data_IF_084288903815
#
_entry.id   IF_084288903815
#
_cell.length_a   1.000
_cell.length_b   1.000
_cell.length_c   1.000
_cell.angle_alpha   90.00
_cell.angle_beta   90.00
_cell.angle_gamma   90.00
#
_symmetry.space_group_name_H-M   'P 1'
#
loop_
_entity.id
_entity.type
_entity.pdbx_description
1 polymer ?
#
# COMPACT_ATOMS: atom_id res chain seq x y z
N UNK A 1 -6.73 34.30 -68.75
CA UNK A 1 -6.91 34.66 -66.98
C UNK A 1 -7.07 32.67 -66.85
N UNK A 2 -6.02 32.76 -66.16
CA UNK A 2 -5.93 30.99 -65.28
C UNK A 2 -5.96 30.96 -64.23
N UNK A 3 -7.35 30.83 -63.30
CA UNK A 3 -6.97 30.81 -61.82
C UNK A 3 -6.41 29.34 -61.12
N UNK A 4 -5.41 29.65 -60.61
CA UNK A 4 -4.89 28.15 -59.90
C UNK A 4 -5.48 28.25 -58.17
N UNK A 5 -6.16 27.29 -58.65
CA UNK A 5 -6.78 26.78 -57.07
C UNK A 5 -5.80 26.43 -56.78
N UNK A 6 -5.24 26.74 -55.07
CA UNK A 6 -4.34 26.12 -54.22
C UNK A 6 -5.27 25.22 -53.05
N UNK A 7 -5.03 24.16 -53.24
CA UNK A 7 -5.77 23.25 -52.24
C UNK A 7 -4.59 22.92 -51.00
N UNK A 8 -5.26 23.27 -49.91
CA UNK A 8 -4.29 23.49 -48.69
C UNK A 8 -4.67 21.84 -48.11
N UNK A 9 -3.52 21.35 -47.77
CA UNK A 9 -3.44 20.08 -46.96
C UNK A 9 -3.87 20.12 -45.79
N UNK A 10 -4.75 20.17 -44.93
CA UNK A 10 -4.76 19.73 -43.33
C UNK A 10 -4.18 17.95 -42.76
N UNK A 11 -3.16 18.81 -42.31
CA UNK A 11 -2.79 17.47 -41.61
C UNK A 11 -3.59 17.39 -39.99
N UNK A 12 -4.09 16.92 -39.69
CA UNK A 12 -4.99 16.44 -38.73
C UNK A 12 -3.89 15.72 -37.37
N UNK A 13 -3.46 16.26 -36.87
CA UNK A 13 -2.85 15.46 -36.06
C UNK A 13 -3.24 14.87 -34.73
N UNK A 14 -3.38 13.65 -34.65
CA UNK A 14 -3.69 12.60 -33.61
C UNK A 14 -2.94 12.90 -32.82
N UNK A 15 -3.36 13.93 -31.29
CA UNK A 15 -2.84 13.59 -30.52
C UNK A 15 -3.28 12.01 -29.22
N UNK A 16 -2.09 11.24 -29.79
CA UNK A 16 -2.95 10.09 -29.22
C UNK A 16 -2.72 10.84 -27.53
N UNK A 17 -3.63 10.97 -26.29
CA UNK A 17 -3.11 11.01 -25.07
C UNK A 17 -3.04 9.84 -24.64
N UNK A 18 -2.00 9.27 -24.42
CA UNK A 18 -0.79 8.30 -23.80
C UNK A 18 -1.46 7.82 -21.81
N UNK A 19 -2.54 7.03 -21.77
CA UNK A 19 -2.94 6.70 -20.53
C UNK A 19 -1.90 6.15 -19.68
N UNK A 20 -1.35 7.10 -19.10
CA UNK A 20 -0.69 6.82 -17.43
C UNK A 20 -1.14 5.55 -17.48
N UNK A 21 -0.86 4.16 -16.82
CA UNK A 21 -1.06 3.34 -16.51
C UNK A 21 -0.69 4.09 -14.82
N UNK A 22 -2.13 4.68 -14.24
CA UNK A 22 -2.18 4.45 -12.93
C UNK A 22 -2.46 3.49 -12.19
N UNK A 23 -1.88 3.37 -10.78
CA UNK A 23 -2.36 2.24 -10.02
C UNK A 23 -3.69 2.19 -10.30
N UNK A 24 -4.00 0.93 -10.56
CA UNK A 24 -5.60 0.98 -10.76
C UNK A 24 -6.87 1.53 -9.36
N UNK A 25 -7.41 1.84 -9.63
CA UNK A 25 -8.15 2.40 -8.00
C UNK A 25 -8.85 1.51 -8.07
N UNK A 26 -9.09 1.62 -6.25
CA UNK A 26 -9.88 0.51 -5.42
C UNK A 26 -11.25 0.47 -5.77
N UNK A 27 -11.89 -0.29 -5.88
CA UNK A 27 -13.34 -0.17 -5.90
C UNK A 27 -13.97 0.12 -4.46
N UNK A 28 -15.10 1.18 -4.64
CA UNK A 28 -15.82 1.99 -3.59
C UNK A 28 -16.81 1.56 -2.60
N UNK A 29 -16.46 1.70 -1.79
CA UNK A 29 -17.03 0.63 -0.73
C UNK A 29 -18.88 0.33 -0.81
N UNK A 30 -19.85 1.00 -1.50
CA UNK A 30 -20.57 1.50 -2.33
C UNK A 30 -21.04 0.00 -3.37
N UNK A 31 -20.37 -0.03 -3.72
CA UNK A 31 -20.15 -1.01 -5.03
C UNK A 31 -20.25 -2.66 -4.28
N UNK A 32 -20.25 -2.76 -3.05
CA UNK A 32 -20.27 -4.22 -2.60
C UNK A 32 -22.07 -4.36 -1.87
N UNK A 33 -22.93 -3.10 -1.59
CA UNK A 33 -23.90 -3.48 -1.08
C UNK A 33 -24.72 -4.22 -1.45
N UNK A 34 -25.24 -4.57 -3.22
CA UNK A 34 -25.70 -5.89 -3.67
C UNK A 34 -25.37 -6.57 -3.11
N UNK A 35 -24.25 -6.66 -2.09
CA UNK A 35 -23.89 -8.53 -1.14
C UNK A 35 -24.65 -8.19 -0.15
N UNK A 36 -26.25 -9.07 0.31
CA UNK A 36 -26.91 -8.97 1.29
C UNK A 36 -26.53 -9.23 2.19
N UNK A 37 -25.99 -10.44 2.63
CA UNK A 37 -25.44 -10.96 3.09
C UNK A 37 -24.18 -10.23 4.11
N UNK A 38 -24.29 -9.78 5.11
CA UNK A 38 -23.00 -9.25 5.88
C UNK A 38 -21.90 -9.64 5.94
N UNK A 39 -21.76 -11.13 6.36
CA UNK A 39 -20.66 -11.60 6.12
C UNK A 39 -19.43 -11.92 4.95
N UNK A 40 -20.20 -11.82 3.94
CA UNK A 40 -20.21 -12.21 2.82
C UNK A 40 -19.43 -10.96 2.34
N UNK A 41 -19.93 -9.79 2.38
CA UNK A 41 -19.95 -8.27 1.96
C UNK A 41 -18.70 -8.01 2.68
N UNK A 42 -18.84 -8.18 4.10
CA UNK A 42 -17.17 -7.86 4.71
C UNK A 42 -16.36 -8.64 4.22
N UNK A 43 -16.27 -9.69 3.91
CA UNK A 43 -15.32 -10.40 3.29
C UNK A 43 -15.11 -9.78 1.80
N UNK A 44 -15.74 -9.09 1.06
CA UNK A 44 -15.28 -9.35 -0.36
C UNK A 44 -14.75 -7.63 -0.06
N UNK A 45 -15.16 -6.78 0.82
CA UNK A 45 -14.59 -5.86 1.38
C UNK A 45 -12.71 -5.93 1.42
N UNK A 46 -12.61 -6.88 2.54
CA UNK A 46 -10.83 -7.46 2.85
C UNK A 46 -10.63 -7.54 1.68
N UNK A 47 -11.25 -8.53 0.42
CA UNK A 47 -10.63 -8.79 -0.44
C UNK A 47 -10.06 -7.29 -1.30
N UNK A 48 -10.95 -6.86 -1.34
CA UNK A 48 -10.32 -5.03 -2.22
C UNK A 48 -9.59 -4.77 -1.16
N UNK A 49 -9.77 -4.75 -0.28
CA UNK A 49 -7.98 -4.17 0.77
C UNK A 49 -6.96 -4.90 0.46
N UNK A 50 -6.97 -5.92 0.24
CA UNK A 50 -6.03 -6.69 0.04
C UNK A 50 -5.34 -6.73 -1.31
N UNK A 51 -5.73 -5.92 -2.03
CA UNK A 51 -4.74 -5.44 -3.15
C UNK A 51 -4.06 -4.48 -2.95
N UNK A 52 -4.06 -4.28 -1.22
CA UNK A 52 -2.81 -3.14 -1.00
C UNK A 52 -2.19 -3.70 0.06
N UNK A 53 -2.82 -4.72 0.95
CA UNK A 53 -2.18 -5.73 2.04
C UNK A 53 -0.81 -5.80 1.72
N UNK A 54 -1.24 -6.73 0.40
CA UNK A 54 -0.36 -7.79 -0.48
C UNK A 54 0.29 -6.74 -1.35
N UNK A 55 0.79 -5.43 -1.32
CA UNK A 55 1.36 -5.08 -2.21
C UNK A 55 2.57 -5.01 -2.07
N UNK A 56 3.57 -4.66 -2.69
CA UNK A 56 5.59 -4.47 -1.73
C UNK A 56 5.44 -3.64 -1.19
N UNK A 57 4.91 -2.44 -1.23
CA UNK A 57 4.76 -0.91 -0.51
C UNK A 57 4.00 -1.67 1.06
N UNK A 58 3.53 -2.81 1.24
CA UNK A 58 2.95 -3.05 2.47
C UNK A 58 3.96 -4.21 3.22
N UNK A 59 4.66 -5.19 2.11
CA UNK A 59 5.23 -6.24 2.78
C UNK A 59 6.18 -6.29 3.03
N UNK A 60 7.24 -4.92 2.24
CA UNK A 60 8.40 -5.06 2.50
C UNK A 60 8.80 -4.57 3.68
N UNK A 61 7.38 -3.75 4.32
CA UNK A 61 7.41 -2.93 5.88
C UNK A 61 7.03 -4.38 6.96
N UNK A 62 6.72 -5.43 6.26
CA UNK A 62 5.97 -6.57 6.86
C UNK A 62 6.58 -7.97 7.02
N UNK A 63 8.18 -7.62 6.94
CA UNK A 63 8.54 -8.90 6.54
C UNK A 63 8.15 -10.31 8.15
N UNK A 64 8.39 -11.17 7.03
CA UNK A 64 8.70 -12.47 8.16
C UNK A 64 9.89 -12.80 9.06
N UNK A 65 10.58 -12.96 8.07
CA UNK A 65 12.35 -12.82 9.19
C UNK A 65 12.81 -11.19 9.79
N UNK A 66 14.35 -11.40 10.70
CA UNK A 66 14.40 -10.40 10.92
C UNK A 66 15.05 -9.32 9.84
N UNK A 67 15.33 -9.44 9.03
CA UNK A 67 15.37 -8.47 7.48
C UNK A 67 14.44 -8.02 6.61
N UNK A 68 14.32 -6.67 6.68
CA UNK A 68 13.13 -6.19 5.92
C UNK A 68 13.53 -6.43 4.38
N UNK A 69 12.73 -6.48 3.73
CA UNK A 69 12.27 -6.72 2.14
C UNK A 69 12.28 -4.89 1.36
N UNK A 70 12.73 -4.91 -0.41
CA UNK A 70 12.94 -3.22 -0.43
C UNK A 70 12.42 -3.93 -2.10
N UNK A 71 12.24 -2.79 -2.93
CA UNK A 71 11.93 -3.03 -4.33
C UNK A 71 10.38 -3.46 -4.71
N UNK A 72 10.02 -3.68 -5.74
CA UNK A 72 8.73 -3.94 -6.34
C UNK A 72 8.77 -5.19 -6.32
N UNK A 73 10.05 -6.47 -6.29
CA UNK A 73 9.94 -7.54 -6.25
C UNK A 73 10.45 -7.88 -4.97
N UNK A 74 10.07 -7.17 -3.80
CA UNK A 74 10.11 -7.89 -2.59
C UNK A 74 11.54 -8.31 -2.30
N UNK A 75 12.62 -8.13 -2.80
CA UNK A 75 13.91 -8.62 -2.45
C UNK A 75 14.75 -8.18 -1.20
N UNK A 76 15.35 -9.05 -0.65
CA UNK A 76 16.23 -8.55 0.76
C UNK A 76 16.70 -7.65 0.47
N UNK A 77 16.41 -6.69 1.75
CA UNK A 77 17.22 -5.20 2.20
C UNK A 77 18.65 -4.95 1.60
N UNK A 78 19.30 -3.85 0.70
CA UNK A 78 20.47 -3.93 0.80
C UNK A 78 20.68 -2.41 1.04
N UNK A 79 22.05 -2.02 2.03
CA UNK A 79 22.80 -3.25 2.44
C UNK A 79 21.89 -3.89 3.43
N UNK A 80 22.30 -5.17 3.96
CA UNK A 80 21.84 -6.22 5.25
C UNK A 80 21.56 -5.40 6.72
N UNK A 81 20.45 -5.02 6.47
CA UNK A 81 19.83 -4.45 7.92
C UNK A 81 18.85 -5.35 8.68
N UNK A 82 18.88 -5.44 10.32
CA UNK A 82 17.77 -6.20 10.89
C UNK A 82 17.10 -5.22 11.70
N UNK A 83 16.26 -5.88 11.93
CA UNK A 83 15.38 -5.10 13.30
C UNK A 83 15.86 -4.87 14.45
N UNK A 84 15.43 -4.56 15.42
CA UNK A 84 15.86 -4.40 16.57
C UNK A 84 14.51 -5.01 17.74
N UNK A 85 14.61 -5.01 19.08
CA UNK A 85 13.30 -5.12 20.06
C UNK A 85 12.35 -3.98 19.49
N UNK A 86 13.02 -2.97 19.16
CA UNK A 86 11.90 -1.74 19.12
C UNK A 86 11.22 -1.69 17.43
N UNK A 87 11.72 -2.10 16.58
CA UNK A 87 11.94 -2.26 15.28
C UNK A 87 11.94 -1.36 13.91
N UNK A 88 13.47 -0.66 15.03
CA UNK A 88 13.75 0.73 14.04
C UNK A 88 15.27 0.07 13.57
N UNK A 89 15.42 -0.88 13.65
CA UNK A 89 17.37 -1.09 13.38
C UNK A 89 17.58 -1.49 14.55
N UNK A 90 19.00 -2.18 14.34
CA UNK A 90 20.04 -2.57 15.23
C UNK A 90 20.99 -1.22 15.89
N UNK A 91 21.32 -1.48 17.22
CA UNK A 91 21.81 -0.22 17.46
C UNK A 91 23.30 -0.03 16.58
N UNK A 92 23.69 1.33 16.21
CA UNK A 92 24.57 1.37 15.58
C UNK A 92 24.41 1.36 14.10
N UNK A 93 23.45 0.85 12.94
CA UNK A 93 22.78 1.07 12.32
C UNK A 93 21.10 1.17 12.16
N UNK A 94 20.44 2.16 12.84
CA UNK A 94 19.23 2.32 12.77
C UNK A 94 18.59 2.54 11.69
N UNK A 95 17.15 2.52 11.07
CA UNK A 95 16.67 2.35 9.42
C UNK A 95 16.69 3.94 9.62
N UNK A 96 16.86 5.45 10.60
CA UNK A 96 17.16 6.85 10.49
C UNK A 96 18.34 7.02 10.04
N UNK A 97 19.68 6.08 10.07
CA UNK A 97 20.69 6.41 9.45
C UNK A 97 20.40 6.79 8.12
N UNK A 98 19.95 5.94 6.98
CA UNK A 98 20.03 5.80 6.12
C UNK A 98 18.32 6.63 5.46
N UNK A 99 17.28 6.47 5.92
CA UNK A 99 16.11 6.98 5.60
C UNK A 99 15.98 8.07 6.57
N UNK A 100 16.31 8.83 5.99
CA UNK A 100 15.81 10.57 6.45
C UNK A 100 14.17 11.03 6.64
N UNK A 101 14.02 12.08 6.80
CA UNK A 101 12.78 12.61 6.87
C UNK A 101 11.76 12.81 5.47
N UNK A 102 12.21 12.30 4.26
CA UNK A 102 12.01 12.53 3.04
C UNK A 102 12.74 11.95 2.11
N UNK A 103 11.77 11.33 1.38
CA UNK A 103 12.49 10.93 0.10
C UNK A 103 13.79 11.60 -0.42
N UNK A 104 15.07 10.84 -0.78
CA UNK A 104 15.70 11.38 -1.12
C UNK A 104 15.95 10.92 -2.82
N UNK A 105 15.59 11.45 -3.79
CA UNK A 105 15.89 11.15 -4.90
C UNK A 105 17.53 10.90 -5.61
N UNK A 106 17.88 11.72 -5.50
CA UNK A 106 20.03 11.66 -6.15
C UNK A 106 20.30 10.43 -5.39
N UNK A 107 19.78 10.04 -4.27
CA UNK A 107 20.21 8.31 -4.21
C UNK A 107 19.23 7.15 -4.19
N UNK A 108 17.71 7.82 -4.95
CA UNK A 108 17.04 6.87 -4.37
C UNK A 108 16.78 6.21 -3.00
N UNK A 109 17.20 6.95 -1.97
CA UNK A 109 16.86 6.15 -0.61
C UNK A 109 15.59 7.20 -0.26
N UNK A 110 14.77 6.21 0.14
CA UNK A 110 13.00 6.22 0.50
C UNK A 110 13.58 7.27 1.94
N UNK A 111 12.69 7.88 2.18
CA UNK A 111 12.38 8.91 4.09
C UNK A 111 11.26 9.10 4.22
N UNK A 112 10.86 8.59 5.79
CA UNK A 112 9.81 9.14 6.40
C UNK A 112 10.37 9.78 8.12
N UNK A 113 10.09 10.43 9.01
CA UNK A 113 10.61 11.06 10.57
C UNK A 113 10.26 9.53 11.10
N UNK A 114 8.89 8.18 10.58
CA UNK A 114 9.15 7.59 11.36
C UNK A 114 9.66 5.92 10.98
N UNK A 115 10.42 5.89 9.98
CA UNK A 115 10.81 4.78 9.17
C UNK A 115 11.18 3.84 10.48
N UNK A 116 10.40 2.70 10.25
CA UNK A 116 10.48 1.69 10.50
C UNK A 116 9.97 0.16 10.27
N UNK A 117 9.69 -1.44 10.39
CA UNK A 117 9.51 -2.71 10.18
C UNK A 117 8.29 -2.73 11.52
N UNK A 118 6.90 -3.21 10.75
CA UNK A 118 5.66 -3.66 11.60
C UNK A 118 6.45 -4.65 12.75
N UNK A 119 5.97 -4.78 13.62
CA UNK A 119 6.22 -5.80 14.32
C UNK A 119 6.33 -7.18 14.29
N UNK A 120 6.73 -8.19 14.35
CA UNK A 120 7.39 -9.47 14.39
C UNK A 120 5.93 -10.29 14.13
N UNK A 121 5.17 -9.75 15.02
CA UNK A 121 3.50 -10.53 15.10
C UNK A 121 2.65 -9.96 13.93
N UNK A 122 3.17 -8.88 13.10
CA UNK A 122 2.52 -8.40 12.19
C UNK A 122 3.21 -8.94 10.86
N UNK A 123 3.84 -10.08 10.76
CA UNK A 123 4.74 -10.83 9.75
C UNK A 123 3.30 -10.87 8.65
N UNK A 124 3.48 -10.12 7.28
CA UNK A 124 2.24 -10.71 5.91
C UNK A 124 2.81 -11.42 4.71
N UNK A 125 4.26 -11.09 4.77
CA UNK A 125 5.15 -12.26 3.66
C UNK A 125 4.83 -13.51 3.91
N UNK A 126 4.45 -14.20 3.05
CA UNK A 126 3.91 -15.62 2.78
C UNK A 126 2.15 -15.79 3.53
N UNK A 127 1.80 -15.15 4.19
CA UNK A 127 0.21 -15.28 4.48
C UNK A 127 -0.69 -15.52 3.70
N UNK A 128 -1.78 -15.88 3.96
CA UNK A 128 -2.83 -15.52 2.98
C UNK A 128 -3.56 -14.70 3.47
N UNK A 129 -4.62 -14.13 2.36
CA UNK A 129 -5.05 -12.58 3.00
C UNK A 129 -6.11 -12.63 4.27
N UNK A 130 -6.39 -13.99 4.33
CA UNK A 130 -7.26 -14.44 5.28
C UNK A 130 -6.45 -14.77 6.63
N UNK A 131 -5.02 -14.63 6.61
CA UNK A 131 -4.29 -14.87 7.59
C UNK A 131 -4.25 -13.46 8.26
N UNK A 132 -3.60 -12.49 7.13
CA UNK A 132 -3.47 -10.91 7.59
C UNK A 132 -4.61 -10.45 7.98
N UNK A 133 -5.71 -10.52 7.88
CA UNK A 133 -7.25 -10.53 8.43
C UNK A 133 -6.99 -11.06 9.69
N UNK A 134 -6.86 -11.61 10.44
CA UNK A 134 -6.99 -12.72 11.62
C UNK A 134 -5.58 -12.24 12.40
N UNK A 135 -4.51 -11.85 11.80
CA UNK A 135 -3.76 -10.68 12.79
C UNK A 135 -3.94 -9.52 12.97
N UNK A 136 -4.36 -9.02 11.80
CA UNK A 136 -4.98 -7.07 11.88
C UNK A 136 -6.17 -7.04 13.37
N UNK A 137 -7.04 -8.27 13.35
CA UNK A 137 -8.15 -8.43 14.21
C UNK A 137 -7.27 -8.69 16.21
N UNK A 138 -6.52 -9.27 15.51
CA UNK A 138 -5.70 -9.65 16.82
C UNK A 138 -4.96 -8.88 17.74
N UNK A 139 -5.14 -8.03 19.09
CA UNK A 139 -4.95 -7.31 19.53
C UNK A 139 -3.71 -7.78 20.63
N UNK A 140 -3.57 -8.87 20.49
CA UNK A 140 -2.11 -9.62 21.12
C UNK A 140 -1.00 -9.67 20.06
N UNK A 141 -1.76 -9.32 18.20
CA UNK A 141 -0.40 -9.32 17.52
C UNK A 141 0.09 -7.65 17.10
N UNK A 142 -1.23 -7.18 16.75
CA UNK A 142 -1.35 -5.60 16.50
C UNK A 142 -1.05 -4.60 17.27
N UNK A 143 -0.18 -4.82 18.15
CA UNK A 143 0.45 -3.77 19.18
C UNK A 143 -0.96 -3.41 19.87
N UNK A 144 -2.12 -4.09 20.06
CA UNK A 144 -2.74 -4.06 21.13
C UNK A 144 -3.86 -2.92 20.63
N UNK A 145 -4.16 -3.27 19.31
CA UNK A 145 -5.29 -1.77 18.49
C UNK A 145 -6.52 -1.99 18.39
N UNK A 146 -7.47 -1.46 18.52
CA UNK A 146 -8.93 -2.17 18.69
C UNK A 146 -9.24 -1.70 16.70
N UNK A 147 -10.23 -2.30 16.09
CA UNK A 147 -10.49 -1.87 15.51
C UNK A 147 -10.92 -0.28 14.77
N UNK A 148 -10.94 0.14 15.33
CA UNK A 148 -11.08 1.75 15.03
C UNK A 148 -9.74 2.18 14.81
N UNK A 149 -8.95 2.23 16.08
CA UNK A 149 -7.59 2.32 16.12
C UNK A 149 -6.90 1.85 14.53
N UNK A 150 -6.82 0.37 13.78
CA UNK A 150 -6.78 -0.20 12.85
C UNK A 150 -7.03 1.23 11.95
N UNK A 151 -8.39 1.18 11.94
CA UNK A 151 -9.11 2.04 10.91
C UNK A 151 -8.23 3.06 10.64
N UNK A 152 -8.42 4.26 11.79
CA UNK A 152 -7.62 4.98 11.53
C UNK A 152 -5.90 4.96 11.23
N UNK A 153 -5.64 4.08 11.97
CA UNK A 153 -4.02 3.69 11.40
C UNK A 153 -3.63 3.62 9.86
N UNK A 154 -4.70 2.71 9.07
CA UNK A 154 -4.44 2.53 7.69
C UNK A 154 -5.19 4.06 6.80
N UNK A 155 -5.84 4.77 7.52
CA UNK A 155 -6.52 5.33 7.01
C UNK A 155 -5.73 7.19 7.07
N UNK A 156 -4.90 7.09 7.58
CA UNK A 156 -4.19 8.42 8.22
C UNK A 156 -2.82 8.74 8.85
N UNK A 157 -2.41 7.17 9.00
CA UNK A 157 -1.17 7.22 9.30
C UNK A 157 -0.10 7.70 8.37
N UNK A 158 1.24 8.92 8.70
CA UNK A 158 1.65 9.31 7.61
C UNK A 158 2.50 8.30 7.43
N UNK A 159 3.41 7.52 7.62
CA UNK A 159 4.02 6.33 7.18
C UNK A 159 3.19 5.24 6.51
N UNK A 160 2.32 4.93 7.01
CA UNK A 160 1.46 4.32 5.70
C UNK A 160 0.98 5.14 4.84
N UNK A 161 0.83 6.13 4.83
CA UNK A 161 0.65 7.24 3.41
C UNK A 161 2.06 7.02 2.60
N UNK A 162 3.08 6.82 2.84
CA UNK A 162 4.12 6.94 2.24
C UNK A 162 4.27 6.04 0.69
N UNK A 163 3.30 4.69 1.35
CA UNK A 163 2.98 3.46 0.26
C UNK A 163 2.35 4.61 -1.11
N UNK A 164 1.66 5.63 -1.13
CA UNK A 164 1.51 6.03 -1.87
C UNK A 164 1.95 7.18 -2.86
N UNK A 165 3.18 7.42 -1.90
CA UNK A 165 3.94 8.38 -2.60
C UNK A 165 5.55 8.14 -2.12
N UNK A 166 5.95 6.61 -2.79
CA UNK A 166 7.02 6.22 -2.50
C UNK A 166 8.55 6.94 -3.40
N UNK A 167 8.05 7.38 -4.16
CA UNK A 167 8.82 8.46 -5.11
C UNK A 167 10.01 7.43 -6.13
N UNK A 168 11.06 8.01 -6.63
CA UNK A 168 11.77 7.37 -7.62
C UNK A 168 10.84 6.13 -8.57
N UNK A 169 11.37 4.73 -8.80
CA UNK A 169 10.81 4.06 -9.54
C UNK A 169 9.94 2.95 -8.90
N UNK A 170 9.79 3.12 -7.68
CA UNK A 170 9.00 2.35 -7.05
C UNK A 170 7.48 2.53 -7.29
N UNK A 171 7.04 1.82 -7.58
CA UNK A 171 5.52 2.06 -7.81
C UNK A 171 4.70 1.68 -6.79
N UNK A 172 3.52 2.49 -6.62
CA UNK A 172 2.74 3.18 -5.55
C UNK A 172 1.62 1.95 -5.21
N UNK A 173 1.22 1.94 -4.11
CA UNK A 173 0.33 0.94 -3.76
C UNK A 173 -1.19 1.59 -4.51
N UNK A 174 -1.89 0.61 -5.04
CA UNK A 174 -3.26 0.68 -5.59
C UNK A 174 -4.25 1.58 -4.77
N UNK A 175 -5.40 2.40 -5.80
CA UNK A 175 -5.58 3.17 -5.34
C UNK A 175 -5.07 4.65 -4.56
N UNK A 176 -5.61 4.86 -3.14
CA UNK A 176 -5.51 6.15 -2.38
C UNK A 176 -5.65 5.72 -1.16
N UNK A 177 -4.64 6.30 0.01
CA UNK A 177 -4.83 5.96 1.61
C UNK A 177 -6.32 5.81 1.88
N UNK A 178 -7.48 7.04 1.27
CA UNK A 178 -8.67 7.17 1.81
C UNK A 178 -9.37 6.31 1.31
N UNK A 179 -9.26 5.64 0.38
CA UNK A 179 -9.80 4.25 -0.48
C UNK A 179 -9.54 3.25 0.69
N UNK A 180 -8.51 3.07 1.08
CA UNK A 180 -8.39 2.20 1.86
C UNK A 180 -8.77 2.51 3.27
N UNK A 181 -8.69 2.94 3.92
CA UNK A 181 -9.41 3.55 4.98
C UNK A 181 -11.02 3.55 4.94
N UNK A 182 -11.39 3.93 3.75
CA UNK A 182 -13.05 4.01 3.30
C UNK A 182 -13.26 2.10 3.51
N UNK A 183 -12.80 1.42 2.81
CA UNK A 183 -12.79 -0.15 2.46
C UNK A 183 -12.57 -0.37 4.13
N UNK A 184 -11.41 -0.50 4.81
CA UNK A 184 -11.31 -0.76 6.23
C UNK A 184 -12.60 -0.78 7.08
N UNK A 185 -13.06 0.81 7.10
CA UNK A 185 -14.19 1.17 8.07
C UNK A 185 -15.51 0.46 7.15
N UNK A 186 -15.76 0.30 6.33
CA UNK A 186 -16.99 -0.84 6.09
C UNK A 186 -16.94 -2.07 6.12
N UNK A 187 -15.60 -2.93 5.89
CA UNK A 187 -15.40 -3.77 6.59
C UNK A 187 -15.88 -4.15 7.79
N UNK A 188 -15.69 -3.26 8.90
CA UNK A 188 -15.71 -3.35 10.21
C UNK A 188 -16.95 -2.81 10.44
N UNK A 189 -17.69 -2.19 9.94
CA UNK A 189 -19.56 -2.17 9.97
C UNK A 189 -19.99 -3.14 9.16
N UNK A 190 -19.54 -3.68 8.36
CA UNK A 190 -20.12 -5.30 8.13
C UNK A 190 -19.95 -6.68 8.93
N UNK A 191 -18.80 -6.40 9.65
CA UNK A 191 -18.99 -6.81 10.86
C UNK A 191 -17.80 -8.01 10.99
N UNK A 192 -16.49 -7.32 10.46
CA UNK A 192 -15.55 -7.86 10.09
C UNK A 192 -14.93 -9.23 9.69
N UNK A 193 -15.23 -9.69 9.01
CA UNK A 193 -15.17 -11.19 8.83
C UNK A 193 -13.95 -11.39 7.99
N UNK A 194 -12.74 -12.69 8.14
CA UNK A 194 -11.96 -12.70 7.34
C UNK A 194 -12.16 -13.47 6.16
N UNK A 195 -11.54 -13.45 5.03
CA UNK A 195 -11.17 -14.45 3.96
C UNK A 195 -11.22 -15.70 4.65
N UNK A 196 -11.29 -16.99 3.95
CA UNK A 196 -10.49 -18.13 4.60
C UNK A 196 -8.97 -17.89 4.44
N UNK A 197 -8.65 -18.96 5.26
CA UNK A 197 -6.93 -18.77 4.86
C UNK A 197 -6.40 -19.88 4.38
#
# INVERSE_FOLDING_TARGET
MRASARMGLMIVVASTAGSLAGAQDLRAPETFLSITNPAERSRALFVEAGRVLQHPRCLNCHPVGERPTQGNDSHPHSPLVVRSADDKGAIGLRCTTCHQNANYEPSGVPGHPLWHVAPKSMAWQTKSLGQICEQIKDPRRNGGKTLAAIQEHMARDSLVGWAWMPGGNREPAPGTQAQLGALIAAWIQAGAACPAT
#
